data_IF_428054895514
#
_entry.id   IF_428054895514
#
_cell.length_a   1.000
_cell.length_b   1.000
_cell.length_c   1.000
_cell.angle_alpha   90.00
_cell.angle_beta   90.00
_cell.angle_gamma   90.00
#
_symmetry.space_group_name_H-M   'P 1'
#
loop_
_entity.id
_entity.type
_entity.pdbx_description
1 polymer ?
#
# COMPACT_ATOMS: atom_id res chain seq x y z
N UNK A 1 -15.29 -5.73 9.46
CA UNK A 1 -14.14 -5.68 7.91
C UNK A 1 -13.04 -5.61 8.78
N UNK A 2 -12.00 -5.97 7.59
CA UNK A 2 -10.33 -6.12 8.23
C UNK A 2 -10.03 -5.12 7.04
N UNK A 3 -8.82 -4.84 7.76
CA UNK A 3 -8.29 -4.22 6.88
C UNK A 3 -6.83 -5.14 6.26
N UNK A 4 -6.48 -4.59 4.96
CA UNK A 4 -4.97 -5.51 4.57
C UNK A 4 -4.49 -4.90 3.94
N UNK A 5 -3.04 -5.11 4.17
CA UNK A 5 -2.27 -4.24 3.43
C UNK A 5 -1.67 -5.12 2.27
N UNK A 6 -1.83 -4.52 0.92
CA UNK A 6 -1.38 -5.17 -0.22
C UNK A 6 -0.31 -4.41 -0.64
N UNK A 7 1.22 -5.10 -0.94
CA UNK A 7 1.89 -4.27 -1.04
C UNK A 7 2.91 -4.94 -2.33
N UNK A 8 4.12 -4.34 -2.92
CA UNK A 8 4.83 -4.44 -3.73
C UNK A 8 6.00 -4.25 -3.41
N UNK A 9 7.71 -5.40 -4.10
CA UNK A 9 8.70 -4.60 -3.48
C UNK A 9 9.15 -3.50 -4.71
N UNK A 10 9.91 -2.59 -3.82
CA UNK A 10 10.33 -1.87 -4.83
C UNK A 10 11.50 -2.22 -6.07
N UNK A 11 11.61 -1.93 -7.17
CA UNK A 11 12.01 -2.29 -8.57
C UNK A 11 11.01 -3.53 -8.52
N UNK A 12 9.76 -4.17 -8.29
CA UNK A 12 8.90 -4.64 -8.86
C UNK A 12 8.47 -4.18 -10.17
N UNK A 13 8.47 -2.68 -10.78
CA UNK A 13 7.65 -2.25 -12.10
C UNK A 13 8.88 -1.90 -12.96
N UNK A 14 10.39 -1.93 -12.75
CA UNK A 14 11.12 -1.38 -13.21
C UNK A 14 11.33 -2.55 -14.76
N UNK A 15 10.52 -3.49 -14.80
CA UNK A 15 10.69 -3.92 -16.39
C UNK A 15 9.43 -3.34 -17.54
N UNK A 16 8.99 -2.29 -16.90
CA UNK A 16 7.62 -1.50 -17.54
C UNK A 16 8.41 -0.37 -18.01
N UNK A 17 8.32 0.10 -19.43
CA UNK A 17 9.13 1.02 -20.10
C UNK A 17 8.58 2.03 -19.83
N UNK A 18 9.61 3.47 -19.47
CA UNK A 18 8.95 4.55 -19.52
C UNK A 18 7.76 5.36 -19.93
N UNK A 19 7.85 4.70 -21.41
CA UNK A 19 6.31 5.70 -22.33
C UNK A 19 5.44 4.38 -22.30
N UNK A 20 5.54 3.32 -21.44
CA UNK A 20 4.11 2.64 -20.89
C UNK A 20 3.37 3.33 -19.42
N UNK A 21 4.64 4.13 -18.84
CA UNK A 21 4.06 4.49 -17.39
C UNK A 21 3.10 5.06 -17.40
N UNK A 22 2.60 6.08 -18.30
CA UNK A 22 1.32 7.04 -18.09
C UNK A 22 0.05 5.79 -18.78
N UNK A 23 0.25 5.32 -19.12
CA UNK A 23 -0.77 3.97 -19.32
C UNK A 23 -0.98 3.48 -18.06
N UNK A 24 0.06 3.00 -17.17
CA UNK A 24 -0.19 1.80 -15.95
C UNK A 24 -0.30 2.63 -14.85
N UNK A 25 -0.07 4.05 -14.76
CA UNK A 25 -0.72 4.75 -13.71
C UNK A 25 -2.22 5.34 -13.89
N UNK A 26 -2.48 5.12 -15.44
CA UNK A 26 -4.20 5.35 -15.75
C UNK A 26 -4.44 4.03 -15.11
N UNK A 27 -4.31 2.75 -15.61
CA UNK A 27 -5.37 1.67 -15.17
C UNK A 27 -5.01 1.56 -13.37
N UNK A 28 -4.33 2.13 -13.05
CA UNK A 28 -3.80 1.77 -11.42
C UNK A 28 -4.80 2.55 -10.59
N UNK A 29 -5.25 3.86 -11.29
CA UNK A 29 -6.03 4.92 -10.93
C UNK A 29 -6.95 4.50 -10.88
N UNK A 30 -7.76 3.49 -12.06
CA UNK A 30 -9.24 2.94 -12.09
C UNK A 30 -9.50 2.13 -11.45
N UNK A 31 -8.47 1.11 -11.01
CA UNK A 31 -8.89 0.54 -9.62
C UNK A 31 -8.76 0.73 -8.36
N UNK A 32 -8.22 2.09 -8.37
CA UNK A 32 -8.27 2.55 -6.85
C UNK A 32 -10.02 3.62 -7.06
N UNK A 33 -10.28 4.02 -8.42
CA UNK A 33 -12.18 4.35 -8.15
C UNK A 33 -12.86 3.39 -8.06
N UNK A 34 -12.16 2.66 -8.55
CA UNK A 34 -13.58 1.25 -8.41
C UNK A 34 -13.30 0.58 -6.62
N UNK A 35 -12.38 0.66 -6.08
CA UNK A 35 -12.25 0.44 -4.62
C UNK A 35 -12.68 1.65 -4.36
N UNK A 36 -12.19 2.50 -4.21
CA UNK A 36 -13.04 3.88 -3.79
C UNK A 36 -14.77 3.35 -3.61
N UNK A 37 -15.17 3.54 -5.36
CA UNK A 37 -16.45 3.19 -4.95
C UNK A 37 -17.14 2.25 -4.74
N UNK A 38 -16.50 1.32 -4.34
CA UNK A 38 -16.90 -0.51 -3.91
C UNK A 38 -16.55 0.10 -1.87
N UNK A 39 -16.41 1.07 -1.77
CA UNK A 39 -16.25 1.54 -0.16
C UNK A 39 -15.12 1.18 0.65
N UNK A 40 -14.26 0.17 0.02
CA UNK A 40 -13.26 -0.80 0.74
C UNK A 40 -12.29 0.04 0.53
N UNK A 41 -11.67 1.12 -0.42
CA UNK A 41 -10.32 1.61 -0.44
C UNK A 41 -9.90 2.77 1.04
N UNK A 42 -9.03 2.26 1.33
CA UNK A 42 -8.68 2.87 2.61
C UNK A 42 -7.30 4.11 2.29
N UNK A 43 -6.29 4.05 1.52
CA UNK A 43 -5.31 4.63 1.10
C UNK A 43 -4.38 3.58 0.40
N UNK A 44 -3.61 4.42 -0.08
CA UNK A 44 -2.23 3.72 -1.21
C UNK A 44 -1.03 4.67 -1.71
N UNK A 45 -0.37 4.40 -2.10
CA UNK A 45 0.46 5.65 -2.69
C UNK A 45 1.98 4.38 -2.97
N UNK A 46 2.66 4.84 -4.18
CA UNK A 46 3.79 4.18 -4.07
C UNK A 46 5.08 5.18 -3.33
N UNK A 47 6.02 4.68 -2.98
CA UNK A 47 6.77 5.07 -2.25
C UNK A 47 8.42 5.93 -2.90
N UNK A 48 8.63 6.83 -2.43
CA UNK A 48 9.73 7.60 -4.00
C UNK A 48 11.06 7.06 -3.34
N UNK A 49 11.88 6.80 -4.59
CA UNK A 49 12.91 6.00 -4.61
C UNK A 49 14.32 7.59 -3.73
N UNK A 50 14.12 7.08 -2.49
CA UNK A 50 15.25 7.56 -1.97
C UNK A 50 15.76 6.46 -0.92
N UNK A 51 16.65 7.42 -0.18
CA UNK A 51 17.19 6.26 1.12
C UNK A 51 16.61 6.56 2.25
N UNK A 52 16.12 5.37 2.57
CA UNK A 52 15.45 5.24 3.54
C UNK A 52 16.42 6.06 5.13
N UNK A 53 15.78 6.80 5.80
CA UNK A 53 15.95 6.87 7.50
C UNK A 53 15.90 6.33 8.77
N UNK A 54 16.62 5.76 9.12
CA UNK A 54 16.80 4.87 10.18
C UNK A 54 16.41 6.17 12.14
N UNK A 55 15.56 5.93 12.73
CA UNK A 55 15.39 6.41 13.92
C UNK A 55 15.09 5.27 14.63
N UNK A 56 16.82 5.41 15.35
CA UNK A 56 16.57 4.59 16.52
C UNK A 56 16.12 5.21 17.74
N UNK A 57 15.29 4.76 19.21
CA UNK A 57 14.67 4.42 20.35
C UNK A 57 15.00 5.91 21.15
N UNK A 58 16.61 5.93 20.84
CA UNK A 58 17.10 7.43 21.62
C UNK A 58 16.66 8.93 20.95
N UNK A 59 16.19 8.37 19.34
CA UNK A 59 16.19 9.47 18.37
C UNK A 59 17.18 9.42 17.30
N UNK A 60 18.02 8.96 17.50
CA UNK A 60 19.35 8.96 16.59
C UNK A 60 18.81 8.77 15.39
N UNK A 61 19.28 9.36 14.05
CA UNK A 61 18.97 9.14 13.01
C UNK A 61 20.40 8.73 12.12
N UNK A 62 19.84 7.50 11.35
CA UNK A 62 20.90 7.11 10.61
C UNK A 62 20.50 6.97 8.90
N UNK A 63 21.27 6.28 8.44
CA UNK A 63 20.68 5.82 6.57
C UNK A 63 20.49 4.14 7.00
N UNK A 64 19.49 4.19 6.10
CA UNK A 64 18.89 3.16 5.95
C UNK A 64 18.99 2.50 4.73
N UNK A 65 17.79 1.44 4.24
CA UNK A 65 17.26 0.32 4.73
C UNK A 65 18.87 0.05 5.93
N UNK A 66 18.58 -1.28 6.53
CA UNK A 66 19.17 -1.95 7.46
C UNK A 66 20.07 -2.88 6.29
N UNK A 67 21.70 -3.06 6.53
CA UNK A 67 22.36 -3.75 5.49
C UNK A 67 21.96 -4.97 5.20
N UNK A 68 21.35 -5.53 6.29
CA UNK A 68 20.29 -7.37 6.03
C UNK A 68 19.50 -7.37 5.07
N UNK A 69 18.85 -6.12 4.64
CA UNK A 69 17.15 -5.92 4.58
C UNK A 69 17.32 -6.18 3.27
N UNK A 70 16.79 -6.98 2.31
CA UNK A 70 16.73 -7.80 1.45
C UNK A 70 15.25 -7.56 0.46
N UNK A 71 14.38 -7.12 1.33
CA UNK A 71 13.12 -6.62 0.59
C UNK A 71 12.75 -5.63 1.10
N UNK A 72 12.20 -4.40 0.56
CA UNK A 72 11.99 -3.13 0.72
C UNK A 72 10.95 -2.91 -0.21
N UNK A 73 9.86 -2.69 0.24
CA UNK A 73 8.43 -1.74 -0.54
C UNK A 73 8.51 -0.91 -1.09
N UNK A 74 8.04 -1.09 -2.38
CA UNK A 74 7.96 -0.15 -3.41
C UNK A 74 6.73 0.61 -3.02
N UNK A 75 5.74 0.33 -2.81
CA UNK A 75 4.19 0.43 -2.72
C UNK A 75 3.30 0.00 -2.12
N UNK A 76 2.36 0.77 -1.82
CA UNK A 76 1.07 -0.46 -1.03
C UNK A 76 -0.19 -0.07 -1.30
N UNK A 77 -0.86 -0.60 -0.95
CA UNK A 77 -2.61 -0.15 -0.82
C UNK A 77 -3.25 -0.61 0.22
N UNK A 78 -4.11 -0.10 1.64
CA UNK A 78 -4.87 -0.43 2.52
C UNK A 78 -6.48 -0.78 1.87
N UNK A 79 -7.05 -2.05 2.01
CA UNK A 79 -8.31 -2.12 2.02
C UNK A 79 -9.03 -2.88 3.33
N UNK A 80 -10.45 -2.37 3.64
CA UNK A 80 -11.06 -2.72 4.61
C UNK A 80 -12.28 -3.50 4.15
N UNK A 81 -12.05 -4.47 4.22
CA UNK A 81 -13.10 -5.91 3.23
C UNK A 81 -13.26 -7.18 4.36
N UNK A 82 -14.93 -7.43 3.89
CA UNK A 82 -15.23 -8.41 4.94
C UNK A 82 -14.85 -9.64 5.07
N UNK A 83 -13.83 -10.16 4.21
CA UNK A 83 -13.09 -11.40 4.13
C UNK A 83 -11.86 -11.30 3.38
N UNK A 84 -10.94 -12.18 3.63
CA UNK A 84 -9.25 -12.31 3.10
C UNK A 84 -9.74 -12.09 1.67
N UNK A 85 -10.70 -13.19 1.63
CA UNK A 85 -11.07 -13.62 -0.05
C UNK A 85 -11.40 -12.24 -0.90
N UNK A 86 -12.08 -11.60 -0.55
CA UNK A 86 -12.23 -10.17 -1.31
C UNK A 86 -10.76 -9.14 -1.17
N UNK A 87 -9.83 -9.05 -0.01
CA UNK A 87 -8.65 -8.37 -0.45
C UNK A 87 -7.67 -9.39 -1.31
N UNK A 88 -7.71 -10.74 -1.83
CA UNK A 88 -7.12 -11.25 -2.67
C UNK A 88 -7.60 -10.84 -3.87
N UNK A 89 -8.80 -10.31 -4.05
CA UNK A 89 -9.83 -10.21 -5.37
C UNK A 89 -9.06 -8.81 -5.56
N UNK A 90 -8.92 -7.60 -4.75
CA UNK A 90 -8.35 -6.41 -5.13
C UNK A 90 -6.83 -6.68 -5.50
N UNK A 91 -6.30 -7.40 -4.89
CA UNK A 91 -4.82 -7.72 -4.91
C UNK A 91 -4.64 -8.17 -6.93
N UNK A 92 -5.62 -8.73 -6.90
CA UNK A 92 -5.40 -9.35 -8.19
C UNK A 92 -5.57 -8.34 -9.49
N UNK A 93 -6.61 -7.44 -8.57
CA UNK A 93 -6.77 -6.24 -10.24
C UNK A 93 -5.80 -5.43 -9.53
N UNK A 94 -5.09 -4.96 -8.53
CA UNK A 94 -3.90 -4.37 -8.61
C UNK A 94 -2.97 -4.70 -9.46
N UNK A 95 -2.79 -5.67 -9.10
CA UNK A 95 -1.15 -6.46 -9.30
C UNK A 95 -1.41 -6.53 -11.27
N UNK A 96 -2.44 -6.52 -12.02
CA UNK A 96 -3.10 -6.26 -13.36
C UNK A 96 -2.69 -5.20 -13.98
N UNK A 97 -2.85 -4.30 -13.39
CA UNK A 97 -2.79 -2.78 -13.60
C UNK A 97 -1.79 -2.15 -13.32
N UNK A 98 -0.94 -2.63 -12.18
CA UNK A 98 0.97 -1.74 -11.94
C UNK A 98 1.65 -3.48 -12.35
N UNK A 99 1.34 -4.05 -13.04
CA UNK A 99 2.32 -4.92 -13.82
C UNK A 99 3.27 -6.08 -13.21
N UNK A 100 3.07 -6.10 -11.70
CA UNK A 100 4.09 -6.88 -10.49
C UNK A 100 2.84 -7.66 -9.87
N UNK A 101 3.39 -8.67 -9.19
CA UNK A 101 2.73 -9.03 -7.91
C UNK A 101 2.50 -8.73 -6.66
N UNK A 102 1.47 -8.96 -6.18
CA UNK A 102 1.46 -8.34 -4.34
C UNK A 102 1.46 -9.01 -3.77
N UNK A 103 1.91 -8.52 -2.22
CA UNK A 103 1.78 -9.62 -0.86
C UNK A 103 0.43 -8.64 -0.55
N UNK A 104 0.25 -10.02 0.24
CA UNK A 104 -1.41 -9.56 0.87
C UNK A 104 -1.42 -9.96 2.69
N UNK A 105 -1.17 -8.48 3.45
CA UNK A 105 -0.97 -9.40 4.85
C UNK A 105 -2.40 -8.68 5.46
N UNK A 106 -2.74 -9.06 6.46
CA UNK A 106 -3.91 -8.75 7.25
C UNK A 106 -3.21 -7.51 8.60
N UNK A 107 -3.83 -6.70 8.50
CA UNK A 107 -3.73 -5.93 9.85
C UNK A 107 -4.14 -6.05 11.00
N UNK A 108 -3.42 -6.23 12.06
CA UNK A 108 -4.16 -5.73 13.34
C UNK A 108 -5.38 -5.11 13.43
N UNK A 109 -5.79 -5.42 14.09
CA UNK A 109 -7.28 -5.26 14.51
C UNK A 109 -6.65 -4.78 15.69
N UNK A 110 -7.41 -2.87 15.82
CA UNK A 110 -7.33 -2.00 16.97
C UNK A 110 -8.84 -1.49 17.19
N UNK A 111 -8.64 -1.38 17.94
CA UNK A 111 -10.58 -0.77 18.17
C UNK A 111 -9.95 0.89 18.78
N UNK A 112 -8.62 1.00 19.70
CA UNK A 112 -8.80 1.99 19.93
C UNK A 112 -8.76 3.17 19.05
N UNK A 113 -7.80 2.31 18.19
CA UNK A 113 -6.84 3.32 17.28
C UNK A 113 -8.27 3.56 16.63
N UNK A 114 -9.37 2.71 15.82
CA UNK A 114 -10.82 2.79 15.45
C UNK A 114 -11.51 3.73 15.60
N UNK A 115 -11.75 4.15 16.98
CA UNK A 115 -12.66 4.96 17.80
C UNK A 115 -11.85 6.46 17.43
N UNK A 116 -10.58 6.47 17.70
CA UNK A 116 -9.89 8.04 17.74
C UNK A 116 -10.33 8.70 16.23
N UNK A 117 -10.10 7.58 15.28
CA UNK A 117 -10.35 7.91 13.50
C UNK A 117 -11.51 8.29 13.73
N UNK A 118 -12.68 7.72 14.16
CA UNK A 118 -13.88 8.14 13.73
C UNK A 118 -14.10 9.82 14.54
N UNK A 119 -13.80 9.84 15.75
CA UNK A 119 -13.97 10.88 16.48
C UNK A 119 -13.06 12.20 15.37
N UNK A 120 -12.16 11.66 14.89
CA UNK A 120 -11.12 13.11 13.86
C UNK A 120 -12.24 13.22 12.81
N UNK A 121 -13.03 12.18 12.33
CA UNK A 121 -13.71 12.12 11.45
C UNK A 121 -14.97 13.26 11.51
N UNK A 122 -15.26 13.31 12.97
CA UNK A 122 -16.48 14.07 13.50
C UNK A 122 -15.87 15.73 13.23
N UNK A 123 -14.86 15.80 13.47
CA UNK A 123 -14.51 17.02 13.28
C UNK A 123 -14.99 17.91 11.90
N UNK A 124 -15.03 17.36 10.75
CA UNK A 124 -15.07 18.10 9.69
C UNK A 124 -16.84 18.39 9.58
#
# INVERSE_FOLDING_TARGET
MTRYLISFDDGAMDHIREEDMPSVGKAAHEVVQDAVTAGVWVFGAGLERQQASIVATDGAVTDGPYPETKEVIGGFAIVDVPAREKALEWAAKIAVSCRCAQEVRELMHDPEQDAMLRQADRRW
#
